data_IF_362663885585
#
_entry.id   IF_362663885585
#
_cell.length_a   1.000
_cell.length_b   1.000
_cell.length_c   1.000
_cell.angle_alpha   90.00
_cell.angle_beta   90.00
_cell.angle_gamma   90.00
#
_symmetry.space_group_name_H-M   'P 1'
#
loop_
_entity.id
_entity.type
_entity.pdbx_description
1 polymer ?
#
# COMPACT_ATOMS: atom_id res chain seq x y z
N UNK A 1 8.88 20.03 -0.99
CA UNK A 1 8.48 21.46 -1.35
C UNK A 1 8.83 21.98 0.05
N UNK A 2 8.34 21.53 1.26
CA UNK A 2 8.42 21.67 2.31
C UNK A 2 9.77 22.41 3.67
N UNK A 3 10.72 21.71 2.65
CA UNK A 3 12.30 22.49 3.67
C UNK A 3 13.10 23.01 2.73
N UNK A 4 13.11 23.58 1.92
CA UNK A 4 13.47 24.61 0.90
C UNK A 4 13.85 26.02 1.75
N UNK A 5 12.87 26.60 2.35
CA UNK A 5 12.86 27.93 3.08
C UNK A 5 12.90 28.21 4.65
N UNK A 6 13.96 27.37 5.08
CA UNK A 6 13.98 27.20 6.34
C UNK A 6 15.33 27.98 6.99
N UNK A 7 14.81 29.40 7.07
CA UNK A 7 15.75 30.22 7.49
C UNK A 7 16.09 29.67 8.76
N UNK A 8 17.22 29.38 9.42
CA UNK A 8 17.90 29.47 10.32
C UNK A 8 17.86 30.55 11.70
N UNK A 9 16.62 30.30 11.60
CA UNK A 9 16.11 31.06 12.99
C UNK A 9 15.45 30.48 14.28
N UNK A 10 15.89 31.09 15.56
CA UNK A 10 15.40 29.98 16.32
C UNK A 10 13.58 30.16 16.91
N UNK A 11 12.97 30.57 15.82
CA UNK A 11 11.73 30.31 15.41
C UNK A 11 10.88 29.05 15.08
N UNK A 12 11.88 27.88 14.92
CA UNK A 12 11.28 26.91 14.81
C UNK A 12 10.57 25.92 15.47
N UNK A 13 9.26 25.97 15.11
CA UNK A 13 8.06 24.88 16.16
C UNK A 13 8.94 23.45 16.63
N UNK A 14 8.90 23.78 18.06
CA UNK A 14 9.56 22.45 18.69
C UNK A 14 8.20 21.07 18.20
N UNK A 15 9.18 20.21 17.84
CA UNK A 15 9.00 18.72 17.33
C UNK A 15 7.35 18.88 17.89
N UNK A 16 6.96 18.67 19.12
CA UNK A 16 5.89 18.78 19.92
C UNK A 16 4.97 19.16 19.33
N UNK A 17 4.70 20.42 19.20
CA UNK A 17 3.98 21.36 18.54
C UNK A 17 3.57 21.13 17.49
N UNK A 18 4.67 20.83 16.11
CA UNK A 18 4.59 20.26 15.19
C UNK A 18 3.24 18.51 14.99
N UNK A 19 4.06 18.06 16.14
CA UNK A 19 2.86 16.71 15.71
C UNK A 19 1.81 16.60 16.64
N UNK A 20 1.75 17.89 17.35
CA UNK A 20 0.40 17.30 18.59
C UNK A 20 -0.60 18.57 17.88
N UNK A 21 -0.42 19.29 17.19
CA UNK A 21 -1.24 20.61 16.83
C UNK A 21 -1.20 20.81 15.73
N UNK A 22 0.05 21.00 14.94
CA UNK A 22 -0.28 21.49 13.30
C UNK A 22 -0.32 20.25 12.46
N UNK A 23 -0.20 18.73 12.84
CA UNK A 23 0.32 18.06 11.97
C UNK A 23 -1.34 17.09 11.97
N UNK A 24 -2.14 17.33 13.67
CA UNK A 24 -2.98 16.92 13.79
C UNK A 24 -4.23 17.97 13.11
N UNK A 25 -3.85 18.93 13.30
CA UNK A 25 -5.13 20.12 12.45
C UNK A 25 -5.15 19.51 11.21
N UNK A 26 -3.88 19.35 10.41
CA UNK A 26 -4.23 19.81 9.01
C UNK A 26 -4.40 17.90 8.78
N UNK A 27 -4.39 16.96 9.17
CA UNK A 27 -4.88 15.89 9.05
C UNK A 27 -6.29 16.01 9.84
N UNK A 28 -6.82 16.51 10.23
CA UNK A 28 -8.46 16.39 10.62
C UNK A 28 -9.03 17.76 9.27
N UNK A 29 -8.41 18.66 9.03
CA UNK A 29 -9.21 19.57 8.20
C UNK A 29 -8.94 18.47 6.68
N UNK A 30 -7.82 17.59 6.33
CA UNK A 30 -7.95 17.47 5.11
C UNK A 30 -8.90 15.82 5.29
N UNK A 31 -8.92 15.31 6.42
CA UNK A 31 -9.84 14.19 6.51
C UNK A 31 -11.49 14.24 6.52
N UNK A 32 -11.43 15.80 7.10
CA UNK A 32 -13.11 16.11 6.73
C UNK A 32 -13.52 16.57 5.05
N UNK A 33 -12.10 16.58 4.13
CA UNK A 33 -12.14 17.00 3.10
C UNK A 33 -12.77 15.92 2.37
N UNK A 34 -12.08 15.16 3.06
CA UNK A 34 -12.31 13.27 2.26
C UNK A 34 -13.29 12.76 2.55
N UNK A 35 -13.69 13.35 3.83
CA UNK A 35 -15.70 12.41 3.92
C UNK A 35 -16.06 13.37 3.58
N UNK A 36 -16.51 14.46 2.99
CA UNK A 36 -17.36 15.34 2.17
C UNK A 36 -17.29 15.01 0.81
N UNK A 37 -15.70 14.47 0.00
CA UNK A 37 -15.83 13.44 -1.33
C UNK A 37 -16.38 12.28 -1.46
N UNK A 38 -16.00 11.40 0.10
CA UNK A 38 -16.73 10.48 0.08
C UNK A 38 -18.25 9.96 -0.07
N UNK A 39 -18.48 11.44 0.70
CA UNK A 39 -20.18 11.68 0.84
C UNK A 39 -21.03 11.46 -0.43
N UNK A 40 -20.54 12.10 -1.50
CA UNK A 40 -21.43 12.09 -2.49
C UNK A 40 -21.04 11.31 -3.57
N UNK A 41 -20.81 9.86 -3.61
CA UNK A 41 -20.08 8.66 -4.39
C UNK A 41 -21.26 8.05 -4.65
N UNK A 42 -21.70 8.10 -5.47
CA UNK A 42 -22.51 6.43 -5.83
C UNK A 42 -22.50 5.13 -5.57
N UNK A 43 -20.72 5.15 -5.41
CA UNK A 43 -20.28 3.86 -5.48
C UNK A 43 -18.36 3.83 -5.15
N UNK A 44 -18.24 2.90 -3.93
CA UNK A 44 -16.39 3.20 -3.67
C UNK A 44 -15.98 1.95 -3.69
N UNK A 45 -14.88 1.60 -4.79
CA UNK A 45 -14.00 0.51 -3.91
C UNK A 45 -12.82 0.70 -3.38
N UNK A 46 -12.42 -0.58 -2.73
CA UNK A 46 -11.43 -0.16 -1.59
C UNK A 46 -10.40 -1.17 -2.18
N UNK A 47 -9.28 -0.44 -1.81
CA UNK A 47 -8.15 -1.63 -2.36
C UNK A 47 -7.44 -1.42 -0.60
N UNK A 48 -7.12 -2.94 -0.56
CA UNK A 48 -5.96 -3.33 0.97
C UNK A 48 -4.77 -4.15 0.72
N UNK A 49 -3.56 -3.20 1.31
CA UNK A 49 -2.07 -3.94 0.95
C UNK A 49 -1.81 -4.29 2.47
N UNK A 50 -1.45 -5.10 2.64
CA UNK A 50 -0.90 -6.28 3.48
C UNK A 50 1.00 -6.05 3.42
N UNK A 51 1.58 -5.38 4.07
CA UNK A 51 2.77 -5.31 3.78
C UNK A 51 3.73 -5.07 5.21
N UNK A 52 4.89 -6.12 5.14
CA UNK A 52 5.91 -5.87 6.33
C UNK A 52 6.84 -4.56 5.96
N UNK A 53 7.30 -3.56 6.68
CA UNK A 53 7.98 -2.74 7.03
C UNK A 53 9.64 -3.10 6.78
N UNK A 54 10.96 -2.51 6.80
CA UNK A 54 12.08 -2.79 6.52
C UNK A 54 12.14 -3.44 8.07
N UNK A 55 11.85 -2.85 8.85
CA UNK A 55 12.25 -3.44 10.38
C UNK A 55 11.01 -4.33 10.70
N UNK A 56 10.61 -5.50 9.91
CA UNK A 56 9.44 -6.64 10.00
C UNK A 56 8.44 -6.43 10.98
N UNK A 57 7.75 -4.79 10.50
CA UNK A 57 6.64 -4.80 11.52
C UNK A 57 5.37 -4.99 10.40
N UNK A 58 4.24 -6.03 10.60
CA UNK A 58 2.88 -5.91 9.31
C UNK A 58 2.44 -4.63 9.71
N UNK A 59 2.03 -3.42 8.49
CA UNK A 59 1.16 -3.07 8.28
C UNK A 59 -0.01 -3.36 7.41
N UNK A 60 -1.47 -2.71 7.45
CA UNK A 60 -2.22 -2.85 6.43
C UNK A 60 -2.61 -1.33 6.05
N UNK A 61 -2.87 -0.90 5.12
CA UNK A 61 -3.01 -0.04 4.27
C UNK A 61 -4.67 -0.30 3.34
N UNK A 62 -5.20 0.34 3.71
CA UNK A 62 -6.71 1.04 3.06
C UNK A 62 -7.00 1.92 2.29
N UNK A 63 -7.22 1.59 1.21
CA UNK A 63 -7.56 3.22 0.03
C UNK A 63 -8.46 2.98 -0.35
N UNK A 64 -9.58 4.17 -0.81
CA UNK A 64 -10.77 4.31 -1.30
C UNK A 64 -10.77 4.45 -2.88
N UNK A 65 -11.48 4.41 -3.69
CA UNK A 65 -11.59 4.54 -5.20
C UNK A 65 -12.79 4.83 -5.53
N UNK A 66 -13.07 6.25 -6.22
CA UNK A 66 -14.44 6.52 -6.43
C UNK A 66 -14.38 7.42 -8.05
N UNK A 67 -15.35 7.59 -8.58
CA UNK A 67 -15.00 8.08 -9.70
C UNK A 67 -16.20 9.41 -9.40
N UNK A 68 -15.88 10.96 -9.72
CA UNK A 68 -16.51 12.02 -9.49
C UNK A 68 -17.62 11.96 -10.44
N UNK A 69 -19.03 12.96 -10.17
CA UNK A 69 -19.80 13.73 -11.22
C UNK A 69 -19.49 13.89 -12.58
N UNK A 70 -17.62 14.53 -12.59
CA UNK A 70 -17.08 14.81 -13.66
C UNK A 70 -16.04 13.97 -14.52
N UNK A 71 -16.05 12.42 -13.85
CA UNK A 71 -15.93 11.70 -14.54
C UNK A 71 -13.94 11.03 -13.93
N UNK A 72 -13.73 11.77 -13.10
CA UNK A 72 -12.64 11.85 -12.35
C UNK A 72 -12.68 10.60 -11.23
N UNK A 73 -11.36 9.60 -11.71
CA UNK A 73 -11.09 8.97 -10.79
C UNK A 73 -10.13 9.55 -9.23
N UNK A 74 -10.71 9.67 -8.20
CA UNK A 74 -10.50 9.84 -6.72
C UNK A 74 -9.82 8.51 -5.85
N UNK A 75 -8.72 8.82 -5.69
CA UNK A 75 -7.94 7.97 -4.60
C UNK A 75 -8.02 8.62 -3.59
N UNK A 76 -8.31 8.15 -2.46
CA UNK A 76 -8.02 8.51 -0.64
C UNK A 76 -7.02 7.35 0.17
N UNK A 77 -6.11 7.45 0.32
CA UNK A 77 -5.32 6.29 1.63
C UNK A 77 -6.50 7.10 3.03
N UNK A 78 -7.43 5.76 3.08
CA UNK A 78 -8.54 5.89 4.78
C UNK A 78 -7.35 5.52 5.61
N UNK A 79 -6.70 4.62 5.94
CA UNK A 79 -5.66 4.30 7.00
C UNK A 79 -4.48 3.40 6.42
N UNK A 80 -2.86 4.07 7.22
CA UNK A 80 -2.34 3.14 7.45
C UNK A 80 -1.63 2.84 9.08
N UNK A 81 -2.28 1.47 9.06
CA UNK A 81 -2.18 0.88 10.25
C UNK A 81 -1.31 -0.55 10.98
N UNK A 82 -0.27 -0.46 12.47
CA UNK A 82 0.24 -1.32 12.04
C UNK A 82 -0.36 -2.28 12.19
N UNK A 83 -0.56 -3.68 11.76
CA UNK A 83 -1.37 -4.78 12.16
C UNK A 83 -0.64 -5.75 13.37
N UNK A 84 -0.81 -5.42 14.29
CA UNK A 84 0.19 -6.36 15.43
C UNK A 84 -0.81 -7.72 15.37
N UNK A 85 -0.38 -8.52 15.61
CA UNK A 85 -0.97 -9.95 15.97
C UNK A 85 -0.83 -11.11 15.25
N UNK A 86 -1.95 -12.01 14.97
CA UNK A 86 -1.75 -13.29 14.12
C UNK A 86 -3.08 -12.36 13.45
N UNK A 87 -2.29 -12.19 11.65
CA UNK A 87 -2.89 -11.73 10.53
C UNK A 87 -4.10 -13.17 9.82
N UNK A 88 -5.29 -13.28 10.89
CA UNK A 88 -6.13 -13.89 10.62
C UNK A 88 -7.24 -13.07 9.69
N UNK A 89 -8.09 -14.20 8.96
CA UNK A 89 -8.72 -13.45 7.97
C UNK A 89 -9.89 -12.53 8.52
N UNK A 90 -10.51 -13.02 9.73
CA UNK A 90 -11.51 -12.64 10.85
C UNK A 90 -11.13 -11.26 11.19
N UNK A 91 -9.80 -11.25 11.78
CA UNK A 91 -9.56 -9.89 12.24
C UNK A 91 -9.39 -9.06 11.30
N UNK A 92 -8.89 -9.31 9.83
CA UNK A 92 -8.60 -8.13 9.00
C UNK A 92 -9.78 -7.68 8.63
N UNK A 93 -11.27 -8.43 7.95
CA UNK A 93 -12.30 -8.29 7.70
C UNK A 93 -12.96 -7.66 8.82
N UNK A 94 -12.78 -7.85 9.97
CA UNK A 94 -13.37 -7.10 10.74
C UNK A 94 -12.77 -5.72 11.13
N UNK A 95 -11.20 -5.73 10.66
CA UNK A 95 -10.34 -4.27 10.66
C UNK A 95 -10.89 -3.36 9.54
N UNK A 96 -11.34 -4.13 8.19
CA UNK A 96 -12.13 -3.16 7.00
C UNK A 96 -13.00 -2.45 6.81
N UNK A 97 -13.86 -3.88 8.19
CA UNK A 97 -15.43 -3.05 8.38
C UNK A 97 -15.44 -2.10 9.03
N UNK A 98 -14.58 -2.09 10.66
CA UNK A 98 -14.48 -0.87 11.17
C UNK A 98 -14.03 0.27 10.46
N UNK A 99 -12.56 0.28 9.72
CA UNK A 99 -12.33 1.37 8.67
C UNK A 99 -13.62 2.25 7.77
N UNK A 100 -13.83 0.97 7.25
CA UNK A 100 -15.39 1.72 6.40
C UNK A 100 -16.38 2.00 7.51
N UNK A 101 -16.89 1.57 8.26
CA UNK A 101 -17.53 2.22 9.42
C UNK A 101 -17.13 3.99 9.75
N UNK A 102 -16.13 4.03 10.14
CA UNK A 102 -15.22 5.23 10.34
C UNK A 102 -15.36 6.36 9.23
N UNK A 103 -14.81 5.75 8.36
CA UNK A 103 -15.38 7.04 7.18
C UNK A 103 -16.26 6.80 6.81
N UNK A 104 -17.68 6.37 6.97
CA UNK A 104 -19.21 6.35 6.77
C UNK A 104 -19.37 5.76 5.36
N UNK A 105 -18.72 4.56 5.19
CA UNK A 105 -18.90 4.12 3.46
C UNK A 105 -19.21 2.09 3.14
N UNK A 106 -19.45 2.18 4.27
CA UNK A 106 -19.50 0.62 4.43
C UNK A 106 -20.66 0.05 3.70
N UNK A 107 -22.16 1.09 3.78
CA UNK A 107 -22.93 0.79 2.80
C UNK A 107 -22.64 1.01 0.92
N UNK A 108 -21.99 1.77 1.03
CA UNK A 108 -21.38 2.43 -0.43
C UNK A 108 -20.24 1.65 -0.93
N UNK A 109 -19.64 0.42 -0.02
CA UNK A 109 -18.59 -0.24 -1.10
C UNK A 109 -19.15 -0.94 -2.22
N UNK A 110 -19.02 -1.03 -3.09
CA UNK A 110 -19.17 -1.85 -4.16
C UNK A 110 -18.18 -3.12 -4.30
N UNK A 111 -16.76 -3.04 -4.00
CA UNK A 111 -16.35 -4.57 -3.99
C UNK A 111 -14.82 -3.66 -3.10
N UNK A 112 -13.74 -4.99 -3.14
CA UNK A 112 -12.87 -4.99 -2.25
C UNK A 112 -11.09 -5.80 -3.16
N UNK A 113 -10.58 -4.71 -3.28
CA UNK A 113 -9.25 -5.36 -4.30
C UNK A 113 -8.11 -6.00 -2.87
N UNK A 114 -7.19 -6.89 -3.49
CA UNK A 114 -6.53 -6.92 -2.74
C UNK A 114 -5.83 -7.99 -3.09
N UNK A 115 -4.18 -8.20 -2.03
CA UNK A 115 -3.39 -8.96 -2.87
C UNK A 115 -4.25 -11.10 -2.69
N UNK A 116 -3.64 -11.81 -3.49
CA UNK A 116 -4.24 -12.85 -3.48
C UNK A 116 -3.37 -13.92 -2.49
N UNK A 117 -3.09 -13.68 -1.43
CA UNK A 117 -2.70 -14.41 -0.55
C UNK A 117 -3.97 -15.16 0.16
N UNK A 118 -3.44 -16.65 1.28
CA UNK A 118 -4.51 -17.31 0.88
C UNK A 118 -5.76 -16.72 2.33
N UNK A 119 -4.72 -16.19 3.05
CA UNK A 119 -5.71 -15.22 3.91
C UNK A 119 -6.77 -14.64 3.86
N UNK A 120 -6.15 -13.58 2.54
CA UNK A 120 -6.89 -12.68 1.68
C UNK A 120 -8.33 -13.57 1.20
N UNK A 121 -8.19 -14.67 0.69
CA UNK A 121 -9.25 -14.78 -0.56
C UNK A 121 -10.70 -15.05 0.73
N UNK A 122 -10.31 -15.38 2.15
CA UNK A 122 -11.50 -15.57 3.20
C UNK A 122 -11.71 -14.37 3.22
N UNK A 123 -10.49 -13.41 3.04
CA UNK A 123 -11.40 -12.04 3.55
C UNK A 123 -12.42 -11.38 3.02
N UNK A 124 -11.71 -11.58 1.34
CA UNK A 124 -12.85 -11.10 0.21
C UNK A 124 -14.13 -12.00 0.22
N UNK A 125 -14.37 -13.00 0.92
CA UNK A 125 -15.78 -14.10 1.41
C UNK A 125 -16.43 -13.76 2.31
N UNK A 126 -15.29 -13.35 3.37
CA UNK A 126 -15.87 -12.91 4.74
C UNK A 126 -16.70 -11.68 4.70
N UNK A 127 -16.25 -10.76 3.80
CA UNK A 127 -16.70 -9.29 3.75
C UNK A 127 -17.40 -8.64 3.38
N UNK A 128 -18.58 -9.66 2.77
CA UNK A 128 -19.80 -9.74 2.06
C UNK A 128 -19.98 -8.59 1.03
N UNK A 129 -18.63 -8.17 0.48
CA UNK A 129 -18.91 -7.83 -0.55
C UNK A 129 -18.41 -8.28 -2.02
N UNK A 130 -18.28 -7.82 -3.73
CA UNK A 130 -17.82 -7.95 -4.27
C UNK A 130 -16.11 -8.22 -4.01
N UNK A 131 -15.71 -9.31 -4.35
CA UNK A 131 -13.78 -9.40 -4.67
C UNK A 131 -13.18 -9.71 -5.73
N UNK A 132 -12.36 -9.00 -5.86
CA UNK A 132 -11.32 -8.92 -6.95
C UNK A 132 -9.67 -8.79 -6.61
N UNK A 133 -9.11 -10.08 -6.85
CA UNK A 133 -7.22 -10.23 -6.97
C UNK A 133 -6.74 -9.40 -7.69
N UNK A 134 -5.68 -8.99 -6.73
CA UNK A 134 -4.88 -8.40 -7.84
C UNK A 134 -4.35 -8.26 -8.84
N UNK A 135 -4.26 -7.27 -9.85
CA UNK A 135 -3.76 -7.45 -11.44
C UNK A 135 -2.29 -8.18 -11.55
N UNK A 136 -1.55 -6.88 -10.72
CA UNK A 136 -0.25 -7.02 -10.31
C UNK A 136 0.44 -8.29 -9.87
N UNK A 137 -0.42 -8.73 -8.87
CA UNK A 137 -0.08 -9.99 -7.78
C UNK A 137 -0.39 -11.57 -9.53
N UNK A 138 -1.69 -11.21 -10.14
CA UNK A 138 -1.98 -12.21 -11.16
C UNK A 138 -0.75 -12.32 -12.25
N UNK A 139 -0.70 -11.32 -12.22
CA UNK A 139 0.59 -10.96 -13.35
C UNK A 139 1.98 -11.59 -13.30
N UNK A 140 2.32 -11.63 -11.68
CA UNK A 140 3.37 -11.84 -11.34
C UNK A 140 3.34 -13.58 -11.15
N UNK A 141 2.42 -14.24 -10.48
CA UNK A 141 2.19 -15.34 -10.82
C UNK A 141 2.31 -15.75 -12.05
N UNK A 142 1.58 -15.53 -13.33
CA UNK A 142 2.11 -15.84 -14.75
C UNK A 142 3.82 -15.75 -15.00
N UNK A 143 4.13 -15.03 -14.81
CA UNK A 143 5.64 -14.98 -14.38
C UNK A 143 6.51 -15.88 -13.98
N UNK A 144 6.11 -16.33 -12.61
CA UNK A 144 6.95 -16.83 -11.35
C UNK A 144 6.67 -18.71 -11.84
N UNK A 145 5.38 -18.92 -13.11
CA UNK A 145 5.14 -20.18 -13.55
C UNK A 145 6.07 -19.82 -14.44
N UNK A 146 6.28 -19.00 -15.53
CA UNK A 146 6.85 -19.03 -17.21
C UNK A 146 8.27 -19.32 -16.65
N UNK A 147 8.86 -18.73 -15.38
CA UNK A 147 10.49 -19.13 -14.65
C UNK A 147 10.71 -20.40 -14.83
N UNK A 148 9.80 -21.30 -13.98
CA UNK A 148 9.62 -22.47 -13.83
C UNK A 148 9.85 -23.42 -15.16
N UNK A 149 9.49 -22.71 -16.69
CA UNK A 149 9.78 -23.58 -17.63
C UNK A 149 11.47 -23.49 -17.48
N UNK A 150 11.90 -25.30 -18.48
CA UNK A 150 13.40 -25.43 -17.75
C UNK A 150 14.21 -24.73 -19.15
N UNK A 151 13.72 -24.38 -20.03
CA UNK A 151 14.62 -23.52 -20.67
C UNK A 151 14.57 -22.08 -20.55
N UNK A 152 13.82 -21.28 -19.89
CA UNK A 152 13.50 -19.84 -19.50
C UNK A 152 14.55 -19.94 -18.07
N UNK A 153 14.11 -21.13 -17.25
CA UNK A 153 15.07 -21.38 -15.63
C UNK A 153 16.62 -21.16 -16.28
N UNK A 154 16.97 -22.21 -16.81
CA UNK A 154 18.56 -22.56 -17.48
C UNK A 154 18.79 -20.78 -17.90
N UNK A 155 18.46 -20.01 -19.12
CA UNK A 155 18.60 -18.88 -19.17
C UNK A 155 18.97 -18.00 -18.35
N UNK A 156 17.76 -17.93 -17.12
CA UNK A 156 17.81 -17.24 -16.17
C UNK A 156 18.83 -17.53 -15.00
N UNK A 157 19.15 -18.70 -14.59
CA UNK A 157 20.30 -19.29 -13.92
C UNK A 157 21.73 -18.55 -14.37
N UNK A 158 21.86 -18.84 -15.80
CA UNK A 158 22.95 -18.21 -16.82
C UNK A 158 23.07 -16.39 -16.79
N UNK A 159 22.11 -15.65 -16.41
CA UNK A 159 21.83 -14.43 -16.80
C UNK A 159 22.21 -13.92 -15.32
N UNK A 160 21.68 -14.53 -14.18
CA UNK A 160 22.26 -13.93 -12.75
C UNK A 160 23.84 -14.57 -12.61
N UNK A 161 24.42 -15.29 -13.34
CA UNK A 161 25.43 -15.87 -12.85
C UNK A 161 26.57 -14.95 -13.58
N UNK A 162 26.17 -14.49 -14.43
CA UNK A 162 26.85 -13.28 -15.73
C UNK A 162 26.64 -11.95 -15.16
N UNK A 163 25.63 -11.48 -14.69
CA UNK A 163 25.49 -10.65 -13.53
C UNK A 163 26.21 -10.31 -12.30
N UNK A 164 26.40 -11.56 -11.76
CA UNK A 164 27.25 -11.43 -10.26
C UNK A 164 28.38 -11.59 -10.33
N UNK A 165 29.20 -12.61 -11.75
CA UNK A 165 30.25 -12.60 -12.41
C UNK A 165 31.02 -11.27 -12.71
N UNK A 166 29.99 -9.82 -13.81
CA UNK A 166 30.48 -8.79 -13.93
C UNK A 166 30.25 -7.89 -12.85
N UNK A 167 29.89 -7.89 -11.63
CA UNK A 167 29.45 -6.99 -10.28
C UNK A 167 31.22 -7.62 -9.94
N UNK A 168 31.68 -8.65 -9.56
CA UNK A 168 33.09 -9.38 -9.30
C UNK A 168 34.07 -8.70 -9.74
N UNK A 169 34.46 -9.24 -11.08
CA UNK A 169 35.18 -8.24 -12.25
C UNK A 169 34.82 -6.57 -11.66
N UNK A 170 33.78 -6.16 -11.68
CA UNK A 170 33.59 -4.48 -11.84
C UNK A 170 34.16 -4.22 -10.41
N UNK A 171 33.61 -5.04 -9.46
CA UNK A 171 34.45 -4.99 -8.02
C UNK A 171 35.92 -5.11 -8.02
N UNK A 172 36.40 -5.75 -8.59
CA UNK A 172 37.99 -6.04 -8.47
C UNK A 172 38.55 -5.03 -9.35
N UNK A 173 38.24 -4.50 -10.59
CA UNK A 173 38.55 -3.02 -11.72
C UNK A 173 38.67 -1.92 -10.85
N UNK A 174 37.37 -1.72 -9.94
CA UNK A 174 37.27 -0.51 -9.40
C UNK A 174 38.09 -0.39 -8.33
N UNK A 175 38.42 -1.47 -7.55
CA UNK A 175 39.21 -1.26 -6.03
C UNK A 175 40.71 -1.87 -6.64
N UNK A 176 41.34 -2.29 -7.65
CA UNK A 176 42.63 -2.44 -8.10
C UNK A 176 43.34 -1.76 -8.07
N UNK A 177 42.98 -0.22 -8.37
CA UNK A 177 43.72 1.35 -8.32
C UNK A 177 44.14 1.95 -6.94
N UNK A 178 44.54 1.26 -6.24
CA UNK A 178 45.37 2.16 -5.20
C UNK A 178 46.91 1.71 -5.24
#
# INVERSE_FOLDING_TARGET
>A
AIFHEAEPSSNLPKRKYLMTNILQHMYNEIRDLVIEQLKDSLGICITTDNWTSDCNQPYITVSSHLITSNYELKTFVLQTTQFSGNHTADRITQALQDICIEWGILDKIVCLVSDNCSTIKKVGRDFKKDWFGCADHNINLCVVDAYELDDVKLIAELLFDSRASYKRILFFLLFRVR
#
